data_IF_935017248122
#
_entry.id   IF_935017248122
#
_cell.length_a   1.000
_cell.length_b   1.000
_cell.length_c   1.000
_cell.angle_alpha   90.00
_cell.angle_beta   90.00
_cell.angle_gamma   90.00
#
_symmetry.space_group_name_H-M   'P 1'
#
loop_
_entity.id
_entity.type
_entity.pdbx_description
1 polymer ?
#
# COMPACT_ATOMS: atom_id res chain seq x y z
N UNK A 1 -39.30 -47.72 38.84
CA UNK A 1 -38.16 -46.97 38.85
C UNK A 1 -37.50 -47.41 37.34
N UNK A 2 -37.13 -48.48 36.63
CA UNK A 2 -36.91 -48.64 35.33
C UNK A 2 -37.30 -48.07 33.81
N UNK A 3 -38.78 -48.08 34.20
CA UNK A 3 -39.50 -47.43 33.29
C UNK A 3 -39.46 -45.84 33.30
N UNK A 4 -38.99 -45.15 34.72
CA UNK A 4 -38.55 -44.05 34.48
C UNK A 4 -37.52 -43.68 33.85
N UNK A 5 -36.07 -44.42 33.95
CA UNK A 5 -35.46 -43.92 33.46
C UNK A 5 -34.64 -44.21 31.88
N UNK A 6 -35.37 -45.08 31.38
CA UNK A 6 -35.72 -45.70 30.05
C UNK A 6 -36.31 -44.15 29.60
N UNK A 7 -36.84 -43.88 29.70
CA UNK A 7 -37.98 -42.36 29.28
C UNK A 7 -36.92 -41.15 29.13
N UNK A 8 -36.12 -41.00 30.44
CA UNK A 8 -35.40 -40.08 30.61
C UNK A 8 -34.32 -40.39 30.18
N UNK A 9 -33.61 -41.33 29.59
CA UNK A 9 -32.30 -41.80 28.81
C UNK A 9 -32.70 -41.34 27.11
N UNK A 10 -33.61 -41.46 26.71
CA UNK A 10 -34.55 -41.31 25.23
C UNK A 10 -34.38 -39.93 24.99
N UNK A 11 -34.93 -38.97 26.18
CA UNK A 11 -35.09 -37.87 25.84
C UNK A 11 -33.94 -36.83 25.72
N UNK A 12 -32.83 -37.62 27.26
CA UNK A 12 -31.84 -36.86 26.84
C UNK A 12 -30.66 -37.41 25.47
N UNK A 13 -31.30 -38.31 25.16
CA UNK A 13 -30.79 -38.62 23.46
C UNK A 13 -31.39 -37.43 22.67
N UNK A 14 -32.72 -36.92 22.75
CA UNK A 14 -33.27 -36.46 21.82
C UNK A 14 -32.77 -34.60 21.80
N UNK A 15 -32.40 -34.74 22.99
CA UNK A 15 -32.07 -32.86 22.98
C UNK A 15 -30.20 -32.89 22.55
N UNK A 16 -30.05 -34.16 22.24
CA UNK A 16 -28.34 -33.80 21.86
C UNK A 16 -28.36 -33.93 20.62
N UNK A 17 -29.57 -34.37 19.64
CA UNK A 17 -29.49 -34.03 18.11
C UNK A 17 -30.00 -32.71 18.12
N UNK A 18 -29.66 -31.69 18.58
CA UNK A 18 -29.40 -30.26 18.37
C UNK A 18 -28.24 -30.26 17.16
N UNK A 19 -29.03 -29.76 15.44
CA UNK A 19 -28.75 -29.96 14.51
C UNK A 19 -27.90 -28.24 14.95
N UNK A 20 -26.66 -28.72 15.22
CA UNK A 20 -25.67 -26.77 15.34
C UNK A 20 -25.02 -27.18 13.61
N UNK A 21 -25.78 -26.06 12.72
CA UNK A 21 -25.75 -25.51 11.33
C UNK A 21 -24.50 -24.95 12.20
N UNK A 22 -23.45 -25.19 11.36
CA UNK A 22 -21.96 -24.58 11.91
C UNK A 22 -21.25 -23.74 10.49
N UNK A 23 -22.45 -23.74 9.93
CA UNK A 23 -22.26 -22.32 8.62
C UNK A 23 -22.05 -21.21 9.29
N UNK A 24 -20.81 -20.92 9.27
CA UNK A 24 -20.51 -19.51 9.63
C UNK A 24 -21.21 -18.48 8.55
N UNK A 25 -21.87 -17.53 8.75
CA UNK A 25 -22.29 -16.46 7.58
C UNK A 25 -21.26 -15.22 8.55
N UNK A 26 -20.14 -14.73 7.66
CA UNK A 26 -19.13 -14.03 8.03
C UNK A 26 -20.04 -12.76 7.45
N UNK A 27 -20.68 -11.79 8.13
CA UNK A 27 -21.25 -10.80 8.31
C UNK A 27 -20.00 -9.50 8.41
N UNK A 28 -18.80 -9.61 8.63
CA UNK A 28 -18.14 -8.63 9.27
C UNK A 28 -16.86 -8.46 8.40
N UNK A 29 -16.32 -9.77 6.98
CA UNK A 29 -15.51 -9.99 6.30
C UNK A 29 -15.98 -10.27 4.95
N UNK A 30 -15.75 -10.28 4.05
CA UNK A 30 -15.79 -10.92 2.88
C UNK A 30 -14.74 -11.68 2.66
N UNK A 31 -15.12 -13.45 2.30
CA UNK A 31 -14.22 -14.19 2.19
C UNK A 31 -13.83 -13.67 0.20
N UNK A 32 -12.15 -13.94 1.11
CA UNK A 32 -11.22 -13.45 -0.64
C UNK A 32 -12.41 -14.17 -1.96
N UNK A 33 -12.82 -15.12 -2.11
CA UNK A 33 -12.98 -15.82 -3.13
C UNK A 33 -14.63 -14.73 -3.40
N UNK A 34 -15.36 -14.15 -2.57
CA UNK A 34 -16.36 -13.54 -3.19
C UNK A 34 -16.08 -11.91 -3.31
N UNK A 35 -14.50 -11.67 -3.26
CA UNK A 35 -14.43 -10.12 -3.17
C UNK A 35 -14.41 -9.11 -4.26
N UNK A 36 -14.39 -10.12 -5.23
CA UNK A 36 -14.29 -9.36 -6.36
C UNK A 36 -15.34 -10.04 -7.52
N UNK A 37 -16.29 -9.42 -7.92
CA UNK A 37 -18.04 -10.07 -8.62
C UNK A 37 -17.29 -9.74 -10.06
N UNK A 38 -16.48 -8.90 -10.48
CA UNK A 38 -16.88 -8.37 -11.82
C UNK A 38 -15.15 -7.36 -11.90
N UNK A 39 -15.27 -7.19 -13.17
CA UNK A 39 -14.06 -6.12 -13.54
C UNK A 39 -13.90 -4.53 -12.75
N UNK A 40 -15.12 -4.25 -12.97
CA UNK A 40 -15.47 -2.64 -12.46
C UNK A 40 -15.15 -2.40 -10.31
N UNK A 41 -15.20 -3.78 -9.81
CA UNK A 41 -14.82 -4.01 -8.65
C UNK A 41 -13.22 -4.20 -8.09
N UNK A 42 -12.56 -4.81 -9.48
CA UNK A 42 -10.68 -4.87 -9.17
C UNK A 42 -10.05 -3.44 -9.23
N UNK A 43 -10.74 -2.58 -10.79
CA UNK A 43 -10.39 -0.98 -11.14
C UNK A 43 -10.71 -0.60 -9.76
N UNK A 44 -12.01 -1.25 -9.06
CA UNK A 44 -11.80 0.50 -7.80
C UNK A 44 -11.19 -0.34 -6.73
N UNK A 45 -10.65 -1.07 -6.33
CA UNK A 45 -9.91 -1.79 -5.78
C UNK A 45 -8.61 -1.00 -6.04
N UNK A 46 -8.08 -1.24 -7.24
CA UNK A 46 -6.93 -0.37 -7.48
C UNK A 46 -6.70 1.17 -7.62
N UNK A 47 -7.67 1.61 -6.98
CA UNK A 47 -8.19 3.22 -6.71
C UNK A 47 -7.74 3.44 -5.06
N UNK A 48 -7.42 2.04 -4.25
CA UNK A 48 -6.65 2.34 -2.49
C UNK A 48 -5.48 2.41 -2.76
N UNK A 49 -4.95 2.05 -3.73
CA UNK A 49 -3.17 2.45 -3.71
C UNK A 49 -2.89 4.02 -4.20
N UNK A 50 -3.75 4.64 -4.94
CA UNK A 50 -3.76 5.82 -4.94
C UNK A 50 -4.64 7.08 -4.35
N UNK A 51 -5.31 6.83 -3.37
CA UNK A 51 -5.44 7.26 -2.42
C UNK A 51 -4.47 7.50 -1.83
N UNK A 52 -3.73 6.33 -0.97
CA UNK A 52 -2.54 6.85 -0.73
C UNK A 52 -1.87 7.96 -0.98
N UNK A 53 -1.63 7.84 -2.00
CA UNK A 53 -0.72 9.56 -2.18
C UNK A 53 -1.79 11.08 -1.77
N UNK A 54 -2.86 11.21 -1.81
CA UNK A 54 -3.76 11.74 -0.99
C UNK A 54 -2.48 12.54 0.50
N UNK A 55 -1.56 11.67 1.01
CA UNK A 55 -1.27 12.03 2.28
C UNK A 55 0.50 12.53 1.60
N UNK A 56 0.66 12.37 0.72
CA UNK A 56 2.15 13.09 0.10
C UNK A 56 2.19 14.84 0.84
N UNK A 57 1.30 15.64 0.28
CA UNK A 57 1.32 16.95 0.22
C UNK A 57 0.65 17.30 1.66
N UNK A 58 0.22 16.51 2.84
CA UNK A 58 -0.11 17.10 3.63
C UNK A 58 0.71 17.88 4.82
N UNK A 59 0.46 18.83 5.96
CA UNK A 59 1.05 19.52 6.50
C UNK A 59 2.22 18.60 7.81
N UNK A 60 1.99 17.34 7.62
CA UNK A 60 3.42 16.61 8.27
C UNK A 60 3.72 15.08 7.27
N UNK A 61 3.86 15.63 6.30
CA UNK A 61 4.21 14.91 4.98
C UNK A 61 5.74 14.49 4.54
N UNK A 62 6.09 13.63 3.83
CA UNK A 62 6.80 13.48 3.15
C UNK A 62 7.38 14.55 2.38
N UNK A 63 6.43 15.49 2.17
CA UNK A 63 7.11 16.18 1.12
C UNK A 63 7.20 17.58 2.30
N UNK A 64 6.72 17.89 3.24
CA UNK A 64 7.16 19.07 4.47
C UNK A 64 8.50 18.35 5.22
N UNK A 65 8.80 16.94 4.86
CA UNK A 65 10.13 16.39 5.43
C UNK A 65 11.18 17.14 4.44
N UNK A 66 10.88 16.82 3.05
CA UNK A 66 11.86 16.91 1.72
C UNK A 66 12.41 18.72 2.01
N UNK A 67 11.06 19.35 2.27
CA UNK A 67 10.83 21.02 2.23
C UNK A 67 12.15 21.76 2.97
N UNK A 68 11.84 20.88 4.47
CA UNK A 68 12.24 21.53 5.83
C UNK A 68 14.24 20.45 5.27
N UNK A 69 14.30 19.56 4.91
CA UNK A 69 15.66 19.26 4.92
C UNK A 69 16.70 19.83 3.45
N UNK A 70 15.66 20.87 2.94
CA UNK A 70 16.11 21.15 1.84
C UNK A 70 16.64 22.99 2.32
N UNK A 71 16.91 23.81 1.31
CA UNK A 71 17.53 25.54 1.79
C UNK A 71 16.55 26.26 1.32
N UNK A 72 15.03 25.52 0.65
CA UNK A 72 14.20 25.74 0.03
C UNK A 72 12.99 26.97 1.09
N UNK A 73 13.24 26.23 1.91
CA UNK A 73 12.12 26.40 3.21
C UNK A 73 12.36 26.40 4.47
N UNK A 74 12.16 27.18 5.35
CA UNK A 74 12.41 27.64 6.75
C UNK A 74 11.32 27.89 7.66
N UNK A 75 11.23 27.11 8.58
CA UNK A 75 10.24 27.38 9.75
C UNK A 75 10.63 28.37 10.84
N UNK A 76 10.61 29.19 11.37
CA UNK A 76 11.47 29.28 12.69
C UNK A 76 10.29 29.37 14.17
N UNK A 77 11.51 29.18 14.68
CA UNK A 77 10.95 29.43 15.67
C UNK A 77 10.72 30.22 16.57
N UNK A 78 9.19 30.91 15.95
CA UNK A 78 8.70 31.77 16.46
C UNK A 78 7.72 31.74 17.64
N UNK A 79 7.25 30.93 18.21
CA UNK A 79 6.14 30.64 19.01
C UNK A 79 4.85 30.48 18.23
N UNK A 80 3.74 29.94 19.27
CA UNK A 80 2.49 29.95 18.23
C UNK A 80 2.45 28.51 17.84
N UNK A 81 1.48 27.98 17.19
CA UNK A 81 0.82 26.93 16.59
C UNK A 81 2.23 26.02 15.48
N UNK A 82 2.89 27.03 14.75
CA UNK A 82 4.16 26.55 14.10
C UNK A 82 5.50 26.21 14.55
N UNK A 83 5.64 26.14 15.75
CA UNK A 83 6.71 26.03 16.67
C UNK A 83 7.13 24.37 16.25
N UNK A 84 5.72 23.51 16.87
CA UNK A 84 5.33 21.58 16.28
C UNK A 84 6.63 21.58 17.48
N UNK A 85 6.59 21.98 18.31
CA UNK A 85 7.72 21.62 19.26
C UNK A 85 9.33 21.29 18.82
N UNK A 86 9.75 22.38 18.26
CA UNK A 86 10.99 21.93 17.42
C UNK A 86 11.12 20.97 16.24
N UNK A 87 10.23 20.40 15.81
CA UNK A 87 10.55 19.44 15.05
C UNK A 87 11.06 19.47 13.70
N UNK A 88 10.36 20.67 12.84
CA UNK A 88 11.04 21.63 12.07
C UNK A 88 12.68 22.08 11.65
N UNK A 89 13.13 22.65 13.04
CA UNK A 89 14.34 23.05 13.77
C UNK A 89 15.17 21.90 13.66
N UNK A 90 14.82 20.87 14.13
CA UNK A 90 15.46 19.76 14.77
C UNK A 90 16.17 19.25 12.97
N UNK A 91 15.08 19.04 11.97
CA UNK A 91 15.31 18.81 10.48
C UNK A 91 16.59 19.79 10.03
N UNK A 92 15.92 21.08 10.05
CA UNK A 92 16.85 21.86 8.92
C UNK A 92 17.85 22.69 9.96
N UNK A 93 18.54 21.93 10.95
CA UNK A 93 19.98 22.15 11.58
C UNK A 93 20.48 20.75 11.43
N UNK A 94 20.16 19.70 11.40
CA UNK A 94 20.43 18.22 10.88
C UNK A 94 20.25 17.86 12.31
N UNK A 95 20.11 17.54 13.16
CA UNK A 95 19.97 17.34 14.61
C UNK A 95 18.66 16.37 14.58
N UNK A 96 18.62 15.87 14.01
CA UNK A 96 17.22 14.95 13.94
C UNK A 96 17.50 13.52 14.78
N UNK A 97 16.12 13.49 15.60
CA UNK A 97 15.94 12.20 16.74
C UNK A 97 15.52 11.06 15.83
N UNK A 98 15.57 10.50 15.93
CA UNK A 98 14.71 9.15 15.72
C UNK A 98 13.23 9.41 15.86
N UNK A 99 13.38 9.62 16.89
CA UNK A 99 11.43 9.92 17.58
C UNK A 99 10.69 10.82 16.49
N UNK A 100 11.30 12.00 15.97
CA UNK A 100 11.24 13.06 14.84
C UNK A 100 9.76 12.76 13.88
N UNK A 101 8.92 13.33 14.32
CA UNK A 101 7.28 12.59 14.00
C UNK A 101 7.10 12.60 12.37
N UNK A 102 7.96 13.81 11.73
CA UNK A 102 7.97 14.07 10.56
C UNK A 102 8.78 12.60 9.78
N UNK A 103 9.76 11.95 10.32
CA UNK A 103 10.41 10.72 9.54
C UNK A 103 9.63 9.71 9.97
N UNK A 104 8.72 9.54 11.10
CA UNK A 104 8.06 8.42 11.51
C UNK A 104 7.03 8.37 10.30
N UNK A 105 6.53 9.41 9.90
CA UNK A 105 4.91 10.22 8.89
C UNK A 105 5.02 9.69 7.52
N UNK A 106 5.95 9.90 7.42
CA UNK A 106 6.95 9.72 6.33
C UNK A 106 7.53 8.35 5.66
N UNK A 107 8.16 7.88 6.28
CA UNK A 107 8.40 6.65 6.67
C UNK A 107 6.91 5.77 6.13
N UNK A 108 6.04 5.40 7.57
CA UNK A 108 4.84 5.03 7.78
C UNK A 108 4.14 5.13 6.12
N UNK A 109 3.85 6.61 5.20
CA UNK A 109 3.45 7.09 4.30
C UNK A 109 3.87 6.08 3.33
N UNK A 110 4.98 5.85 2.74
CA UNK A 110 6.14 5.04 2.10
C UNK A 110 5.15 3.45 2.45
N UNK A 111 5.62 2.92 3.26
CA UNK A 111 5.60 1.51 3.79
C UNK A 111 3.87 1.44 3.64
N UNK A 112 3.29 1.99 3.97
CA UNK A 112 1.71 1.88 4.15
C UNK A 112 1.26 2.01 2.53
N UNK A 113 1.91 2.70 1.49
CA UNK A 113 1.54 2.80 -0.04
C UNK A 113 2.12 1.54 -0.96
N UNK A 114 3.43 0.95 -0.13
CA UNK A 114 4.05 -0.17 -0.95
C UNK A 114 3.06 -1.85 -0.30
N UNK A 115 2.97 -2.04 0.63
CA UNK A 115 1.88 -2.87 1.48
C UNK A 115 0.42 -2.92 0.43
N UNK A 116 0.09 -1.58 0.04
CA UNK A 116 -1.76 -1.13 -0.19
C UNK A 116 -0.97 -2.16 -1.99
N UNK A 117 -0.24 -1.75 -2.15
CA UNK A 117 0.16 -1.91 -3.91
C UNK A 117 0.57 -3.50 -4.09
N UNK A 118 1.55 -3.84 -2.78
CA UNK A 118 1.58 -5.31 -3.05
C UNK A 118 -0.19 -6.72 -2.87
N UNK A 119 -0.25 -6.15 -1.71
CA UNK A 119 -2.44 -6.64 -1.58
C UNK A 119 -2.94 -6.92 -2.77
N UNK A 120 -2.80 -5.30 -3.73
CA UNK A 120 -3.82 -5.34 -4.40
C UNK A 120 -3.47 -6.19 -5.73
N UNK A 121 -1.70 -6.23 -5.85
CA UNK A 121 -1.41 -7.22 -7.00
C UNK A 121 -1.98 -8.96 -6.22
N UNK A 122 -1.34 -8.57 -5.33
CA UNK A 122 -1.58 -10.38 -4.96
C UNK A 122 -3.35 -10.74 -4.88
N UNK A 123 -3.75 -10.23 -4.80
CA UNK A 123 -5.62 -10.33 -4.80
C UNK A 123 -5.80 -10.06 -6.53
N UNK A 124 -5.32 -8.99 -7.08
CA UNK A 124 -5.68 -9.11 -8.91
C UNK A 124 -5.22 -10.37 -9.57
N UNK A 125 -3.93 -11.16 -8.84
CA UNK A 125 -3.42 -11.94 -9.75
C UNK A 125 -4.75 -13.37 -8.97
N UNK A 126 -5.07 -13.76 -7.92
CA UNK A 126 -5.60 -14.91 -7.56
C UNK A 126 -7.33 -14.37 -7.82
N UNK A 127 -7.83 -13.68 -8.66
CA UNK A 127 -8.74 -13.35 -8.97
C UNK A 127 -8.99 -14.45 -10.08
N UNK A 128 -10.32 -15.07 -9.95
CA UNK A 128 -10.68 -15.95 -11.44
C UNK A 128 -10.79 -15.23 -12.29
N UNK A 129 -11.33 -13.95 -12.46
CA UNK A 129 -11.83 -12.90 -13.34
C UNK A 129 -10.86 -12.56 -14.02
N UNK A 130 -11.43 -12.52 -15.19
CA UNK A 130 -10.44 -12.58 -16.32
C UNK A 130 -11.14 -11.33 -17.60
N UNK A 131 -9.94 -10.44 -17.42
CA UNK A 131 -10.82 -9.06 -18.67
C UNK A 131 -9.13 -8.46 -19.13
N UNK A 132 -9.44 -7.62 -20.14
CA UNK A 132 -7.84 -7.49 -21.00
C UNK A 132 -7.74 -6.30 -20.21
N UNK A 133 -8.36 -5.66 -19.43
CA UNK A 133 -7.17 -4.33 -18.32
C UNK A 133 -6.80 -5.32 -16.94
N UNK A 134 -6.85 -6.63 -16.69
CA UNK A 134 -6.21 -7.05 -15.49
C UNK A 134 -4.58 -6.97 -15.20
N UNK A 135 -4.29 -7.27 -16.59
CA UNK A 135 -2.28 -7.26 -16.75
C UNK A 135 -2.10 -5.34 -16.39
N UNK A 136 -2.89 -4.68 -17.09
CA UNK A 136 -2.72 -3.28 -16.87
C UNK A 136 -2.57 -2.55 -15.16
N UNK A 137 -3.94 -3.15 -14.42
CA UNK A 137 -4.01 -3.05 -13.29
C UNK A 137 -2.45 -3.42 -12.61
N UNK A 138 -2.08 -4.31 -12.87
CA UNK A 138 -1.27 -5.57 -12.08
C UNK A 138 0.98 -3.95 -12.52
N UNK A 139 0.41 -4.19 -13.73
CA UNK A 139 1.86 -3.28 -14.50
C UNK A 139 1.39 -1.82 -13.36
N UNK A 140 0.30 -1.05 -13.03
CA UNK A 140 -0.18 0.10 -12.79
C UNK A 140 0.52 -0.13 -10.90
N UNK A 141 0.14 -1.26 -10.69
CA UNK A 141 -0.09 -1.04 -9.20
C UNK A 141 2.17 -1.08 -8.59
N UNK A 142 2.41 -2.20 -9.88
CA UNK A 142 4.49 -2.18 -9.36
C UNK A 142 4.94 -1.09 -9.73
N UNK A 143 4.56 -0.27 -11.10
CA UNK A 143 4.54 1.07 -10.92
C UNK A 143 4.62 1.57 -10.01
N UNK A 144 3.41 2.05 -9.20
CA UNK A 144 3.59 2.43 -8.16
C UNK A 144 4.13 2.17 -6.99
N UNK A 145 4.00 1.14 -6.92
CA UNK A 145 5.11 0.05 -5.80
C UNK A 145 6.88 1.06 -5.74
N UNK A 146 6.94 0.95 -7.16
CA UNK A 146 8.36 1.60 -7.83
C UNK A 146 8.49 3.33 -7.15
N UNK A 147 7.82 4.09 -7.32
CA UNK A 147 7.73 5.26 -6.66
C UNK A 147 7.72 5.33 -5.37
N UNK A 148 6.96 4.48 -4.84
CA UNK A 148 7.07 4.43 -3.19
C UNK A 148 8.33 4.25 -2.93
N UNK A 149 9.45 2.95 -3.34
CA UNK A 149 10.57 2.12 -2.88
C UNK A 149 11.32 3.75 -3.55
N UNK A 150 11.14 3.90 -4.62
CA UNK A 150 12.09 5.11 -4.82
C UNK A 150 11.94 6.24 -3.82
N UNK A 151 11.20 6.45 -3.21
CA UNK A 151 10.90 7.37 -1.95
C UNK A 151 11.79 7.01 -0.76
N UNK A 152 11.58 5.69 -0.51
CA UNK A 152 12.04 5.29 0.33
C UNK A 152 14.22 5.38 0.42
N UNK A 153 14.47 4.44 -0.81
CA UNK A 153 16.02 4.62 -0.54
C UNK A 153 16.56 5.83 -0.99
N UNK A 154 15.71 6.71 -1.36
CA UNK A 154 16.14 8.22 -1.71
C UNK A 154 16.37 8.71 -0.40
N UNK A 155 15.13 8.46 0.62
CA UNK A 155 15.17 9.32 2.37
C UNK A 155 15.92 8.31 2.90
N UNK A 156 16.22 7.20 3.18
CA UNK A 156 16.86 6.42 4.10
C UNK A 156 17.94 5.75 3.52
N UNK A 157 18.04 5.29 1.72
CA UNK A 157 18.98 4.41 1.39
C UNK A 157 18.63 2.84 1.51
N UNK A 158 19.41 2.01 2.52
CA UNK A 158 18.87 1.33 2.55
C UNK A 158 18.15 0.43 3.76
N UNK A 159 16.62 0.00 2.79
CA UNK A 159 15.51 0.15 3.57
C UNK A 159 14.72 -1.50 3.79
N UNK A 160 13.88 -2.62 4.54
CA UNK A 160 13.51 -3.37 4.50
C UNK A 160 12.59 -3.62 2.76
N UNK A 161 12.77 -4.49 2.56
CA UNK A 161 12.28 -4.81 0.48
C UNK A 161 11.89 -6.52 0.74
N UNK A 162 10.46 -6.26 0.16
CA UNK A 162 9.56 -7.32 -0.07
C UNK A 162 8.60 -6.60 -1.19
N UNK A 163 8.14 -7.52 -2.32
CA UNK A 163 7.08 -7.56 -3.01
C UNK A 163 5.95 -8.96 -3.08
N UNK A 164 6.45 -9.64 -1.55
CA UNK A 164 5.14 -10.87 -1.01
C UNK A 164 4.48 -10.48 -0.32
N UNK A 165 3.22 -9.55 -0.49
CA UNK A 165 2.25 -9.77 0.26
C UNK A 165 1.67 -11.01 1.61
N UNK A 166 2.51 -12.00 1.00
CA UNK A 166 2.03 -13.40 2.35
C UNK A 166 3.15 -13.19 3.09
N UNK A 167 4.55 -12.66 3.08
CA UNK A 167 5.50 -12.70 3.97
C UNK A 167 5.47 -12.28 5.56
N UNK A 168 5.61 -13.49 6.00
CA UNK A 168 5.07 -13.05 7.50
C UNK A 168 6.53 -12.57 8.05
N UNK A 169 6.74 -11.96 8.70
CA UNK A 169 7.26 -11.23 10.01
C UNK A 169 8.34 -10.02 9.01
N UNK A 170 9.54 -9.68 9.78
CA UNK A 170 10.33 -8.37 8.94
C UNK A 170 11.10 -8.61 7.84
N UNK A 171 10.58 -7.97 6.36
CA UNK A 171 11.69 -8.07 5.48
C UNK A 171 13.06 -8.04 5.71
N UNK A 172 13.43 -8.31 4.82
CA UNK A 172 15.19 -8.28 4.84
C UNK A 172 15.85 -6.75 4.57
N UNK A 173 16.66 -6.36 5.41
CA UNK A 173 16.88 -4.80 4.36
C UNK A 173 17.49 -4.98 3.17
N UNK A 174 17.51 -4.51 2.04
CA UNK A 174 18.27 -4.67 0.96
C UNK A 174 19.34 -3.23 0.80
N UNK A 175 19.68 -3.04 0.12
CA UNK A 175 21.16 -2.02 -0.17
C UNK A 175 20.09 -1.45 -1.07
N UNK A 176 20.43 -0.17 -1.20
CA UNK A 176 20.05 0.69 -2.36
C UNK A 176 20.09 0.88 -3.50
N UNK A 177 21.10 0.09 -4.10
CA UNK A 177 21.66 -0.28 -5.30
C UNK A 177 21.07 -1.39 -5.64
N UNK A 178 20.94 -2.36 -4.79
CA UNK A 178 20.01 -3.25 -5.29
C UNK A 178 18.11 -3.21 -5.55
N UNK A 179 17.99 -2.39 -4.48
CA UNK A 179 16.44 -2.16 -4.88
C UNK A 179 16.47 -0.92 -6.19
N UNK A 180 17.38 -0.24 -6.33
CA UNK A 180 17.25 0.89 -7.79
C UNK A 180 17.34 -0.37 -8.58
N UNK A 181 18.28 -1.14 -9.10
CA UNK A 181 18.39 -2.30 -10.16
C UNK A 181 17.07 -2.64 -10.11
N UNK A 182 16.37 -3.21 -8.93
CA UNK A 182 14.80 -3.85 -9.25
C UNK A 182 14.25 -3.36 -9.51
N UNK A 183 13.68 -1.60 -9.32
CA UNK A 183 12.79 -0.80 -9.59
C UNK A 183 12.94 -0.73 -11.18
N UNK A 184 14.20 -0.43 -11.44
CA UNK A 184 14.67 0.20 -12.81
C UNK A 184 13.80 -1.57 -13.96
N UNK A 185 14.06 -2.28 -13.44
CA UNK A 185 13.42 -3.69 -13.91
C UNK A 185 12.60 -3.59 -13.68
N UNK A 186 12.17 -3.44 -12.90
CA UNK A 186 10.42 -3.78 -12.66
C UNK A 186 9.29 -2.69 -13.23
N UNK A 187 9.94 -1.44 -13.39
CA UNK A 187 9.29 -0.23 -14.35
C UNK A 187 9.38 -0.89 -15.83
N UNK A 188 11.17 -1.31 -16.73
CA UNK A 188 10.99 -1.68 -17.90
C UNK A 188 10.24 -2.60 -18.19
N UNK A 189 10.31 -3.96 -17.24
CA UNK A 189 9.13 -4.56 -17.76
C UNK A 189 7.59 -4.90 -17.53
N UNK A 190 7.33 -3.81 -17.12
CA UNK A 190 5.79 -3.38 -17.35
C UNK A 190 5.60 -1.90 -18.08
N UNK A 191 6.00 -0.71 -18.08
CA UNK A 191 5.85 -0.10 -18.92
C UNK A 191 4.91 -0.03 -19.74
N UNK A 192 5.31 -1.10 -21.16
CA UNK A 192 4.29 -0.99 -21.97
C UNK A 192 3.01 -1.89 -21.88
N UNK A 193 2.31 -2.24 -20.77
CA UNK A 193 1.15 -2.84 -20.28
C UNK A 193 0.15 -1.42 -20.05
N UNK A 194 1.10 -0.04 -20.11
CA UNK A 194 0.38 0.91 -19.55
C UNK A 194 -0.32 1.71 -20.70
N UNK A 195 -1.65 2.71 -20.58
CA UNK A 195 -1.70 3.53 -21.58
C UNK A 195 -0.90 4.35 -21.87
N UNK A 196 -0.85 4.41 -23.02
CA UNK A 196 0.41 6.01 -23.79
C UNK A 196 -0.22 7.06 -23.39
N UNK A 197 -1.43 7.41 -23.56
CA UNK A 197 -2.21 8.87 -23.08
C UNK A 197 -3.03 8.68 -22.05
N UNK A 198 -3.41 9.96 -21.42
CA UNK A 198 -4.43 9.87 -20.39
C UNK A 198 -5.77 9.80 -21.47
N UNK A 199 -6.69 9.71 -21.15
CA UNK A 199 -8.02 10.07 -21.39
C UNK A 199 -9.02 10.25 -20.52
N UNK A 200 -10.24 10.63 -21.01
CA UNK A 200 -11.13 11.30 -20.23
C UNK A 200 -12.02 10.01 -18.81
N UNK A 201 -11.75 8.99 -19.29
CA UNK A 201 -11.82 7.56 -19.00
C UNK A 201 -11.09 7.17 -17.79
N UNK A 202 -9.74 7.45 -18.04
CA UNK A 202 -8.60 6.86 -17.23
C UNK A 202 -7.45 8.11 -16.47
N UNK A 203 -8.10 9.30 -16.52
CA UNK A 203 -7.30 10.70 -16.06
C UNK A 203 -7.28 9.93 -14.57
N UNK A 204 -6.16 9.85 -14.35
CA UNK A 204 -5.64 9.61 -12.96
C UNK A 204 -4.83 8.62 -12.58
N UNK A 205 -4.63 7.41 -13.12
CA UNK A 205 -3.57 6.47 -13.26
C UNK A 205 -2.90 6.57 -13.71
N UNK A 206 -1.30 5.86 -13.20
CA UNK A 206 -0.12 5.98 -14.01
C UNK A 206 0.12 5.71 -15.81
N UNK A 207 0.46 6.35 -16.44
CA UNK A 207 0.44 6.74 -17.86
C UNK A 207 2.06 6.28 -18.51
N UNK A 208 2.15 6.45 -19.67
CA UNK A 208 3.77 5.51 -19.87
C UNK A 208 4.08 6.90 -20.34
N UNK A 209 3.31 8.05 -20.94
CA UNK A 209 4.35 9.35 -21.27
C UNK A 209 4.70 10.18 -20.40
N UNK A 210 3.77 9.62 -18.81
CA UNK A 210 4.59 10.34 -17.37
C UNK A 210 5.99 9.72 -16.85
N UNK A 211 5.77 8.70 -17.43
CA UNK A 211 6.85 7.64 -17.01
C UNK A 211 8.09 8.37 -17.85
N UNK A 212 7.68 8.29 -19.39
CA UNK A 212 8.91 8.67 -19.59
C UNK A 212 9.11 10.34 -20.21
N UNK A 213 8.27 11.19 -19.72
CA UNK A 213 8.34 12.57 -19.65
C UNK A 213 9.78 13.12 -18.36
N UNK A 214 10.83 11.71 -18.16
CA UNK A 214 11.54 12.03 -16.97
C UNK A 214 13.07 11.64 -18.14
N UNK A 215 12.75 10.58 -18.67
CA UNK A 215 13.83 10.17 -19.89
C UNK A 215 14.51 10.95 -20.49
N UNK A 216 13.29 11.88 -21.32
CA UNK A 216 13.67 13.71 -22.08
C UNK A 216 14.39 14.43 -21.49
N UNK A 217 14.99 14.51 -20.07
CA UNK A 217 15.36 15.64 -19.65
C UNK A 217 16.73 15.27 -19.12
N UNK A 218 17.54 13.95 -19.52
CA UNK A 218 18.39 13.76 -19.65
C UNK A 218 19.24 13.87 -21.13
N UNK A 219 18.65 13.76 -21.62
CA UNK A 219 19.16 13.85 -23.50
C UNK A 219 19.55 15.12 -24.35
N UNK A 220 19.39 16.21 -23.09
CA UNK A 220 19.69 17.68 -23.58
C UNK A 220 20.51 18.44 -22.21
#
# INVERSE_FOLDING_TARGET
>A
MKKTNIILSFVICILLYGCTDLSETVYTGVAMNDFFKNEKELVANAGRAYTKLQGYNSEQSLWTLLLQASDECAVPACGGSWYSNGRYEEIQTNKIPPANKLLTRGWNWIFNGIAACNEIIYETELSPIQFEGKEKIIAEMKILRAFYYYQAISCWGNVPFTTDYTETGYPEQKSREYIFNYLEKEINDNIEFLDREPSDTNYGPVSYTHLRAHETRHDL
#
